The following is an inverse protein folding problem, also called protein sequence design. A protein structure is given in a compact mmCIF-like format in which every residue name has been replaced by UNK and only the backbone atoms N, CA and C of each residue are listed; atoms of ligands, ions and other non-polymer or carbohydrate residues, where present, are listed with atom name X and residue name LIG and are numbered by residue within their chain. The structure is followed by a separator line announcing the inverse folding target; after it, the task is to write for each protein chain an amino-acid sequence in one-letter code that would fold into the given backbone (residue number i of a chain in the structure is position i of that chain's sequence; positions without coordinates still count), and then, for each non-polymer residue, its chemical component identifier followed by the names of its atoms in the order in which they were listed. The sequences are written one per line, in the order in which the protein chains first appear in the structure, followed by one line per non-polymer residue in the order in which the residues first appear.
data_IF_700787221122
#
_entry.id   IF_700787221122
#
_cell.length_a   1.000
_cell.length_b   1.000
_cell.length_c   1.000
_cell.angle_alpha   90.00
_cell.angle_beta   90.00
_cell.angle_gamma   90.00
#
_symmetry.space_group_name_H-M   'P 1'
#
loop_
_entity.id
_entity.type
_entity.pdbx_description
1 polymer ?
#
# COMPACT_ATOMS: atom_id res chain seq x y z
N UNK A 1 32.33 -47.64 -30.90
CA UNK A 1 33.44 -46.31 -31.14
C UNK A 1 32.44 -45.26 -31.51
N UNK A 2 32.43 -43.46 -30.62
CA UNK A 2 32.30 -42.36 -30.76
C UNK A 2 31.03 -41.99 -31.48
N UNK A 3 30.04 -41.74 -30.77
CA UNK A 3 29.55 -40.42 -29.87
C UNK A 3 30.08 -39.52 -30.08
N UNK A 4 29.41 -38.39 -30.57
CA UNK A 4 29.28 -37.34 -30.69
C UNK A 4 27.95 -36.81 -30.59
N UNK A 5 27.17 -36.46 -30.00
CA UNK A 5 25.57 -35.72 -30.24
C UNK A 5 26.20 -34.01 -29.91
N UNK A 6 26.32 -33.38 -30.86
CA UNK A 6 26.50 -32.20 -31.43
C UNK A 6 25.27 -31.40 -30.34
N UNK A 7 25.16 -31.10 -29.52
CA UNK A 7 24.59 -29.94 -28.92
C UNK A 7 24.77 -28.26 -29.24
N UNK A 8 23.77 -28.22 -30.27
CA UNK A 8 24.23 -26.55 -30.77
C UNK A 8 23.04 -25.55 -29.46
N UNK A 9 23.92 -25.18 -28.67
CA UNK A 9 24.12 -24.18 -27.48
C UNK A 9 23.14 -22.89 -27.96
N UNK A 10 21.99 -22.90 -28.27
CA UNK A 10 21.42 -21.52 -28.70
C UNK A 10 21.26 -20.70 -27.12
N UNK A 11 22.18 -20.17 -27.32
CA UNK A 11 22.16 -18.81 -26.13
C UNK A 11 21.18 -17.37 -26.44
N UNK A 12 19.44 -17.96 -26.09
CA UNK A 12 18.74 -16.96 -26.30
C UNK A 12 19.59 -15.67 -25.45
N UNK A 13 20.11 -14.88 -25.69
CA UNK A 13 20.32 -13.40 -24.97
C UNK A 13 19.39 -13.02 -25.36
N UNK A 14 18.23 -12.74 -24.29
CA UNK A 14 17.66 -11.74 -23.52
C UNK A 14 17.88 -10.60 -23.40
N UNK A 15 17.88 -10.14 -25.12
CA UNK A 15 17.66 -7.89 -24.67
C UNK A 15 16.53 -8.24 -24.03
N UNK A 16 16.85 -7.92 -22.71
CA UNK A 16 15.84 -6.87 -21.89
C UNK A 16 15.74 -5.79 -22.62
N UNK A 17 14.82 -5.18 -23.03
CA UNK A 17 14.63 -3.85 -23.56
C UNK A 17 13.99 -3.30 -21.97
N UNK A 18 14.69 -2.22 -21.61
CA UNK A 18 14.99 -1.60 -20.31
C UNK A 18 13.98 -0.49 -21.12
N UNK A 19 12.92 -0.09 -21.13
CA UNK A 19 11.69 0.51 -21.57
C UNK A 19 12.06 1.71 -20.35
N UNK A 20 12.70 2.60 -20.51
CA UNK A 20 12.98 3.53 -19.48
C UNK A 20 11.55 4.38 -19.66
N UNK A 21 11.45 4.26 -18.24
CA UNK A 21 10.31 4.96 -17.69
C UNK A 21 10.04 6.58 -18.24
N UNK A 22 9.14 6.66 -19.38
CA UNK A 22 8.92 8.26 -19.54
C UNK A 22 8.78 9.17 -18.30
N UNK A 23 9.42 10.19 -18.56
CA UNK A 23 10.06 11.39 -17.77
C UNK A 23 8.89 12.55 -17.75
N UNK A 24 7.99 12.95 -16.88
CA UNK A 24 7.47 13.89 -16.85
C UNK A 24 8.23 15.17 -16.37
N UNK A 25 8.53 15.10 -15.57
CA UNK A 25 9.73 16.51 -15.15
C UNK A 25 10.84 15.75 -14.23
N UNK A 26 11.44 17.43 -13.44
CA UNK A 26 12.33 16.67 -12.26
C UNK A 26 11.52 17.59 -11.05
N UNK A 27 12.02 16.90 -9.45
CA UNK A 27 11.63 18.01 -8.67
C UNK A 27 12.93 18.05 -7.96
N UNK A 28 13.58 19.39 -7.78
CA UNK A 28 15.06 19.47 -6.99
C UNK A 28 16.13 18.04 -8.06
N UNK A 29 15.91 17.87 -9.13
CA UNK A 29 16.66 16.90 -9.98
C UNK A 29 16.21 15.27 -9.68
N UNK A 30 14.94 15.11 -9.24
CA UNK A 30 14.54 14.21 -8.77
C UNK A 30 13.69 13.95 -9.53
N UNK A 31 13.37 12.80 -10.87
CA UNK A 31 12.75 12.34 -11.77
C UNK A 31 11.48 11.79 -10.97
N UNK A 32 10.29 12.84 -11.98
CA UNK A 32 8.87 12.14 -11.84
C UNK A 32 8.51 11.58 -13.13
N UNK A 33 8.26 10.52 -13.43
CA UNK A 33 8.04 9.58 -14.33
C UNK A 33 5.84 10.01 -14.63
N UNK A 34 6.29 9.94 -15.72
CA UNK A 34 4.61 10.06 -16.49
C UNK A 34 3.64 9.49 -15.79
N UNK A 35 4.00 8.04 -15.30
CA UNK A 35 3.34 7.28 -14.49
C UNK A 35 2.85 7.76 -12.96
N UNK A 36 3.39 8.63 -12.55
CA UNK A 36 3.57 9.15 -11.46
C UNK A 36 2.68 10.94 -11.50
N UNK A 37 2.79 11.15 -12.27
CA UNK A 37 2.18 12.48 -13.02
C UNK A 37 0.47 11.95 -13.02
N UNK A 38 0.55 10.70 -13.91
CA UNK A 38 -0.84 10.23 -14.08
C UNK A 38 -1.96 9.68 -13.27
N UNK A 39 -0.92 9.31 -12.09
CA UNK A 39 -1.59 8.11 -10.75
C UNK A 39 -1.73 9.62 -9.93
N UNK A 40 -1.03 10.51 -10.01
CA UNK A 40 -1.80 11.98 -9.29
C UNK A 40 -3.14 12.99 -10.06
N UNK A 41 -2.99 13.14 -11.53
CA UNK A 41 -3.77 13.35 -12.51
C UNK A 41 -5.28 12.61 -11.66
N UNK A 42 -5.39 11.11 -11.74
CA UNK A 42 -6.14 10.23 -12.00
C UNK A 42 -6.83 10.62 -10.61
N UNK A 43 -6.07 11.08 -9.40
CA UNK A 43 -6.98 11.28 -8.00
C UNK A 43 -7.57 12.77 -8.10
N UNK A 44 -7.02 13.31 -8.84
CA UNK A 44 -7.36 14.89 -8.75
C UNK A 44 -8.51 15.10 -9.63
N UNK A 45 -8.81 14.46 -11.24
CA UNK A 45 -9.70 14.47 -12.24
C UNK A 45 -10.69 13.72 -12.15
N UNK A 46 -10.39 12.42 -10.93
CA UNK A 46 -11.41 11.52 -11.22
C UNK A 46 -11.23 10.57 -12.40
N UNK A 47 -9.91 10.61 -13.27
CA UNK A 47 -9.76 9.73 -14.02
C UNK A 47 -9.92 10.24 -15.03
N UNK A 48 -10.47 11.53 -15.33
CA UNK A 48 -10.87 12.44 -16.84
C UNK A 48 -9.44 13.21 -17.46
N UNK A 49 -8.22 13.56 -16.63
CA UNK A 49 -7.15 13.71 -17.36
C UNK A 49 -5.96 12.94 -17.61
N UNK A 50 -5.21 12.89 -18.31
CA UNK A 50 -4.02 12.01 -18.51
C UNK A 50 -2.71 13.35 -18.89
N UNK A 51 -1.60 13.17 -18.86
CA UNK A 51 -0.53 14.26 -19.43
C UNK A 51 -0.38 14.38 -20.03
N UNK A 52 -0.73 13.70 -21.46
CA UNK A 52 -0.43 14.33 -22.40
C UNK A 52 -1.84 15.32 -23.27
N UNK A 53 -2.53 14.93 -22.16
CA UNK A 53 -3.67 15.92 -22.74
C UNK A 53 -4.43 17.33 -21.92
N UNK A 54 -2.94 17.67 -20.84
CA UNK A 54 -3.72 18.32 -20.42
C UNK A 54 -2.17 19.38 -20.57
N UNK A 55 -2.66 21.18 -20.17
CA UNK A 55 -1.94 22.27 -20.62
C UNK A 55 -0.55 22.02 -19.85
N UNK A 56 0.83 23.01 -20.44
CA UNK A 56 1.61 23.02 -19.81
C UNK A 56 1.82 23.38 -18.00
N UNK A 57 0.65 24.85 -17.94
CA UNK A 57 0.32 24.43 -16.77
C UNK A 57 -0.13 24.19 -15.76
N UNK A 58 -1.11 22.96 -16.88
CA UNK A 58 -1.40 22.12 -15.57
C UNK A 58 -0.26 20.90 -15.15
N UNK A 59 0.67 20.93 -16.21
CA UNK A 59 1.69 20.23 -15.99
C UNK A 59 2.75 20.59 -14.87
N UNK A 60 2.85 21.70 -14.88
CA UNK A 60 3.24 22.42 -13.41
C UNK A 60 2.79 21.90 -12.28
N UNK A 61 1.40 22.37 -12.38
CA UNK A 61 0.57 22.06 -11.08
C UNK A 61 0.45 20.76 -10.21
N UNK A 62 0.92 19.70 -11.48
CA UNK A 62 1.24 17.88 -11.11
C UNK A 62 1.72 17.90 -10.64
N UNK A 63 3.21 18.42 -11.35
CA UNK A 63 4.47 18.64 -10.76
C UNK A 63 4.89 19.45 -9.02
N UNK A 64 4.02 20.13 -8.68
CA UNK A 64 3.96 21.21 -7.33
C UNK A 64 3.46 20.27 -6.41
N UNK A 65 2.35 19.54 -7.24
CA UNK A 65 1.56 18.35 -5.79
C UNK A 65 2.21 17.56 -6.10
N UNK A 66 2.84 16.92 -6.23
CA UNK A 66 3.96 15.36 -6.39
C UNK A 66 5.09 16.01 -5.62
N UNK A 67 5.59 17.11 -5.74
CA UNK A 67 7.12 17.60 -4.96
C UNK A 67 7.25 17.40 -3.14
N UNK A 68 6.01 17.79 -2.80
CA UNK A 68 6.31 17.48 -1.07
C UNK A 68 6.26 15.82 -0.93
N UNK A 69 5.63 14.91 -1.36
CA UNK A 69 5.89 14.03 -1.47
C UNK A 69 7.56 13.19 -1.70
N UNK A 70 8.10 13.76 -2.73
CA UNK A 70 9.33 13.39 -3.18
C UNK A 70 10.80 13.88 -2.82
N UNK A 71 10.34 15.09 -1.92
CA UNK A 71 10.88 15.87 -0.98
C UNK A 71 10.86 15.33 0.09
N UNK A 72 10.14 14.90 0.65
CA UNK A 72 9.66 14.67 1.98
C UNK A 72 10.41 13.03 1.82
N UNK A 73 10.34 12.06 1.42
CA UNK A 73 10.92 10.90 0.87
C UNK A 73 12.83 10.91 1.10
N UNK A 74 13.03 12.19 0.41
CA UNK A 74 14.46 12.41 0.67
C UNK A 74 14.84 12.68 1.57
N UNK A 75 14.28 13.49 2.28
CA UNK A 75 14.64 13.68 3.85
C UNK A 75 13.97 13.16 4.98
N UNK A 76 13.32 12.10 4.66
CA UNK A 76 12.79 10.86 5.80
C UNK A 76 14.15 9.90 5.93
N UNK A 77 14.82 9.60 4.31
CA UNK A 77 15.74 8.86 4.29
C UNK A 77 17.22 9.29 4.61
N UNK A 78 17.11 10.72 4.75
CA UNK A 78 18.47 11.10 5.60
C UNK A 78 18.46 11.49 7.02
N UNK A 79 17.45 11.83 7.02
CA UNK A 79 17.10 12.10 9.06
C UNK A 79 16.41 11.21 9.80
N UNK A 80 15.91 10.03 9.05
CA UNK A 80 15.15 8.67 9.96
C UNK A 80 16.50 7.79 10.35
N UNK A 81 16.34 7.17 11.97
CA UNK A 81 17.69 6.22 11.90
C UNK A 81 16.65 4.58 11.28
N UNK A 82 17.67 3.86 11.72
CA UNK A 82 16.84 2.61 10.58
C UNK A 82 16.04 1.92 11.73
N UNK A 83 15.67 2.51 12.93
CA UNK A 83 14.64 1.90 13.74
C UNK A 83 13.14 2.57 13.24
N UNK A 84 13.15 4.22 13.22
CA UNK A 84 12.04 4.72 12.56
C UNK A 84 11.55 3.92 11.33
N UNK A 85 12.48 3.99 10.45
CA UNK A 85 12.53 3.47 9.21
C UNK A 85 11.50 2.26 9.31
N UNK A 86 12.21 0.94 10.25
CA UNK A 86 11.64 -0.21 10.42
C UNK A 86 10.18 -0.05 11.14
N UNK A 87 10.36 0.68 11.40
CA UNK A 87 8.64 1.15 12.20
C UNK A 87 7.55 1.51 11.03
N UNK A 88 8.14 2.74 10.17
CA UNK A 88 7.69 3.05 9.39
C UNK A 88 7.25 2.42 8.13
N UNK A 89 8.01 1.32 7.87
CA UNK A 89 7.50 0.34 6.98
C UNK A 89 6.58 -0.83 7.16
N UNK A 90 6.82 -1.08 8.93
CA UNK A 90 6.23 -2.26 9.11
C UNK A 90 4.47 -1.84 9.61
N UNK A 91 4.33 -0.53 10.13
CA UNK A 91 3.24 0.22 10.04
C UNK A 91 2.46 0.46 8.29
N UNK A 92 3.25 0.95 7.49
CA UNK A 92 3.01 1.32 6.02
C UNK A 92 2.62 -0.27 5.22
N UNK A 93 3.12 -1.34 5.53
CA UNK A 93 3.24 -2.83 5.55
C UNK A 93 1.31 -2.98 5.89
N UNK A 94 1.49 -3.24 7.06
CA UNK A 94 0.71 -3.92 7.84
C UNK A 94 -1.29 -2.56 7.50
N UNK A 95 -0.99 -1.44 7.18
CA UNK A 95 -2.17 -0.42 6.41
C UNK A 95 -2.40 -0.90 5.31
N UNK A 96 -1.35 -1.33 4.31
CA UNK A 96 -1.87 -1.63 3.42
C UNK A 96 -2.14 -3.35 3.14
N UNK A 97 -1.58 -3.89 4.26
CA UNK A 97 -2.53 -5.69 4.42
C UNK A 97 -4.13 -5.79 4.52
N UNK A 98 -4.17 -4.61 5.36
CA UNK A 98 -5.67 -4.12 6.08
C UNK A 98 -6.22 -3.56 5.16
N UNK A 99 -6.12 -2.82 4.42
CA UNK A 99 -7.20 -2.15 3.13
C UNK A 99 -7.31 -3.41 2.35
N UNK A 100 -6.15 -4.20 1.96
CA UNK A 100 -6.46 -5.23 0.70
C UNK A 100 -7.64 -6.50 1.24
N UNK A 101 -7.41 -6.30 2.99
CA UNK A 101 -8.47 -7.83 3.75
C UNK A 101 -9.62 -7.29 3.75
N UNK A 102 -10.45 -8.21 2.83
CA UNK A 102 -11.93 -8.10 2.62
C UNK A 102 -12.38 -8.51 3.82
N UNK A 103 -13.24 -7.58 4.58
CA UNK A 103 -14.43 -8.21 5.48
C UNK A 103 -15.78 -7.76 5.23
N UNK A 104 -16.40 -8.97 5.41
CA UNK A 104 -17.90 -8.45 4.65
C UNK A 104 -18.86 -8.17 5.75
N UNK A 105 -20.10 -7.57 5.20
CA UNK A 105 -20.73 -6.49 6.09
C UNK A 105 -21.62 -8.08 7.06
N UNK A 106 -21.80 -8.93 6.85
CA UNK A 106 -22.14 -9.83 7.88
C UNK A 106 -21.43 -10.79 8.97
N UNK A 107 -19.75 -10.40 8.75
CA UNK A 107 -18.70 -10.70 9.23
C UNK A 107 -18.56 -9.68 10.18
N UNK A 108 -18.89 -8.58 9.80
CA UNK A 108 -18.66 -7.58 10.83
C UNK A 108 -20.37 -7.70 11.61
N UNK A 109 -21.54 -7.69 11.14
CA UNK A 109 -22.42 -7.83 11.97
C UNK A 109 -22.58 -8.93 13.37
N UNK A 110 -21.90 -9.78 12.58
CA UNK A 110 -21.68 -10.77 13.69
C UNK A 110 -20.90 -10.69 14.49
N UNK A 111 -19.93 -9.93 14.52
CA UNK A 111 -18.62 -9.84 15.68
C UNK A 111 -19.22 -8.29 16.55
N UNK A 112 -20.44 -7.28 15.49
CA UNK A 112 -20.86 -6.44 16.46
C UNK A 112 -21.81 -7.01 17.71
N UNK A 113 -22.52 -7.89 16.75
CA UNK A 113 -23.37 -8.83 18.38
C UNK A 113 -22.67 -9.44 19.25
N UNK A 114 -21.84 -9.73 19.03
CA UNK A 114 -20.79 -10.54 19.48
C UNK A 114 -20.42 -9.28 20.98
N UNK A 115 -19.43 -8.16 20.37
CA UNK A 115 -19.44 -7.19 21.14
C UNK A 115 -20.11 -6.38 22.01
N UNK A 116 -21.87 -6.38 21.07
CA UNK A 116 -22.37 -6.16 21.95
C UNK A 116 -23.04 -6.53 23.20
N UNK A 117 -22.84 -7.88 22.92
CA UNK A 117 -23.71 -8.95 23.95
C UNK A 117 -22.59 -8.96 24.89
N UNK A 118 -21.08 -9.35 25.10
CA UNK A 118 -20.15 -9.06 25.91
C UNK A 118 -20.60 -7.79 27.09
N UNK A 119 -20.26 -6.78 25.91
CA UNK A 119 -20.83 -5.05 26.68
C UNK A 119 -22.18 -5.47 27.67
N UNK A 120 -22.98 -5.89 27.16
CA UNK A 120 -24.31 -6.08 27.98
C UNK A 120 -23.76 -6.64 29.52
N UNK A 121 -23.22 -8.05 29.46
CA UNK A 121 -23.10 -8.76 30.41
C UNK A 121 -22.24 -8.13 31.46
N UNK A 122 -20.89 -7.21 30.70
CA UNK A 122 -20.30 -6.23 32.03
C UNK A 122 -21.31 -4.91 32.21
N UNK A 123 -21.62 -4.60 31.83
CA UNK A 123 -22.46 -3.13 32.03
C UNK A 123 -23.79 -3.10 31.29
N UNK A 124 -24.70 -3.93 31.79
CA UNK A 124 -26.18 -3.63 31.09
C UNK A 124 -26.88 -2.22 31.03
N UNK A 125 -26.62 -1.09 31.82
CA UNK A 125 -26.74 -0.13 31.42
C UNK A 125 -25.77 1.02 30.92
N UNK A 126 -24.91 0.32 29.45
CA UNK A 126 -24.31 1.29 29.19
C UNK A 126 -24.68 0.83 27.26
N UNK A 127 -24.65 2.10 26.91
CA UNK A 127 -24.94 2.52 25.92
C UNK A 127 -24.03 2.17 24.62
N UNK A 128 -24.24 1.48 23.86
CA UNK A 128 -23.66 0.70 22.76
C UNK A 128 -24.43 1.16 21.20
N UNK A 129 -22.95 1.94 20.65
CA UNK A 129 -23.34 2.66 18.97
C UNK A 129 -24.08 1.79 18.12
N UNK A 130 -24.66 2.28 17.24
CA UNK A 130 -25.71 1.50 16.11
C UNK A 130 -24.35 0.53 15.33
N UNK A 131 -25.30 -0.54 14.31
CA UNK A 131 -24.04 -1.33 14.03
C UNK A 131 -23.25 -0.69 12.61
N UNK A 132 -23.87 0.49 12.28
CA UNK A 132 -23.65 1.76 11.02
C UNK A 132 -22.97 2.60 11.88
N UNK A 133 -22.52 2.76 13.01
CA UNK A 133 -21.53 3.47 13.43
C UNK A 133 -20.66 2.94 13.68
N UNK A 134 -20.76 2.12 14.01
CA UNK A 134 -19.18 1.19 14.69
C UNK A 134 -18.77 0.34 13.12
N UNK A 135 -19.44 0.20 11.76
CA UNK A 135 -19.09 -0.82 11.54
C UNK A 135 -17.68 -0.51 10.60
N UNK A 136 -17.17 0.45 10.46
CA UNK A 136 -15.97 0.94 9.86
C UNK A 136 -14.79 0.36 10.76
N UNK A 137 -15.06 0.63 11.97
CA UNK A 137 -14.42 0.39 13.00
C UNK A 137 -13.63 -1.16 13.65
N UNK A 138 -15.13 -1.74 13.24
CA UNK A 138 -15.48 -3.39 13.57
C UNK A 138 -14.60 -3.90 12.37
N UNK A 139 -14.55 -3.41 11.24
CA UNK A 139 -13.89 -4.08 10.04
C UNK A 139 -12.50 -3.81 9.72
N UNK A 140 -11.99 -2.59 10.30
CA UNK A 140 -10.43 -2.48 10.39
C UNK A 140 -9.83 -3.42 11.71
N UNK A 141 -11.03 -3.68 12.75
CA UNK A 141 -9.94 -4.30 13.83
C UNK A 141 -10.18 -5.40 13.17
N UNK A 142 -11.50 -6.17 12.71
CA UNK A 142 -11.45 -7.70 12.16
C UNK A 142 -10.15 -7.94 11.16
N UNK A 143 -9.87 -6.75 10.71
CA UNK A 143 -8.67 -6.61 9.43
C UNK A 143 -7.72 -6.84 9.82
N UNK A 144 -6.99 -5.73 11.12
CA UNK A 144 -6.19 -6.06 11.59
C UNK A 144 -5.79 -7.30 12.75
N UNK A 145 -6.91 -8.38 13.24
CA UNK A 145 -6.65 -9.29 13.47
C UNK A 145 -6.54 -10.22 13.19
N UNK A 146 -6.57 -10.44 11.36
CA UNK A 146 -6.60 -11.39 10.25
C UNK A 146 -4.81 -10.98 9.95
N UNK A 147 -4.67 -10.15 9.91
CA UNK A 147 -3.17 -9.81 9.16
C UNK A 147 -2.53 -10.23 10.50
N UNK A 148 -2.41 -10.13 11.66
CA UNK A 148 -1.86 -10.45 12.68
C UNK A 148 -1.58 -11.63 13.26
N UNK A 149 -3.25 -12.48 12.74
CA UNK A 149 -2.92 -13.76 13.26
C UNK A 149 -2.07 -14.48 11.81
N UNK A 150 -2.11 -14.21 10.72
CA UNK A 150 -1.59 -15.03 10.08
C UNK A 150 -0.11 -14.67 10.11
N UNK A 151 0.51 -13.36 10.11
CA UNK A 151 2.04 -12.94 10.75
C UNK A 151 2.17 -14.32 11.51
N UNK A 152 1.28 -14.59 12.79
CA UNK A 152 1.86 -15.31 13.95
C UNK A 152 2.02 -16.64 13.81
N UNK A 153 1.32 -16.96 12.65
CA UNK A 153 1.42 -18.34 12.05
C UNK A 153 2.74 -19.01 12.28
N UNK A 154 3.63 -18.12 11.32
CA UNK A 154 4.97 -18.90 11.31
C UNK A 154 5.66 -17.82 12.34
N UNK A 155 5.55 -17.41 13.24
CA UNK A 155 5.79 -16.34 14.26
C UNK A 155 6.87 -17.53 15.75
N UNK A 156 8.16 -17.79 15.36
CA UNK A 156 9.56 -18.35 16.15
C UNK A 156 9.69 -17.59 17.01
N UNK A 157 8.82 -17.65 18.70
CA UNK A 157 9.31 -16.99 20.04
C UNK A 157 10.23 -17.53 20.41
N UNK A 158 10.89 -17.35 20.84
CA UNK A 158 11.68 -18.36 21.87
C UNK A 158 12.10 -16.92 23.03
N UNK A 159 11.73 -17.45 24.55
CA UNK A 159 12.22 -16.48 25.73
C UNK A 159 13.81 -17.06 25.74
N UNK A 160 14.45 -16.03 26.37
CA UNK A 160 16.05 -15.90 26.61
C UNK A 160 16.20 -15.44 27.80
#
# INVERSE_FOLDING_TARGET
MKRVLTTIGFALALTTMTISAETAGTVNGMEVSMEEANKALKMVSRGQATWDKISQQQKEQVLRMIAPSKLAAVKAKKELTEEEKNIALSNLWMQKKMSETKISDEEAKKAYEKLKEAAKKKNPKKEFPSFDAAKKSIKMKMAQEKVVGDLMKDAKIKLK
#
